data_IF_387385135478
#
_entry.id   IF_387385135478
#
_cell.length_a   1.000
_cell.length_b   1.000
_cell.length_c   1.000
_cell.angle_alpha   90.00
_cell.angle_beta   90.00
_cell.angle_gamma   90.00
#
_symmetry.space_group_name_H-M   'P 1'
#
loop_
_entity.id
_entity.type
_entity.pdbx_description
1 polymer ?
#
# COMPACT_ATOMS: atom_id res chain seq x y z
N UNK A 1 -15.24 75.88 -31.49
CA UNK A 1 -16.03 75.56 -31.07
C UNK A 1 -16.31 74.09 -30.68
N UNK A 2 -14.66 73.55 -30.16
CA UNK A 2 -14.86 72.09 -30.35
C UNK A 2 -16.04 70.46 -29.62
N UNK A 3 -16.83 70.34 -29.64
CA UNK A 3 -17.63 68.87 -29.04
C UNK A 3 -16.85 68.23 -28.48
N UNK A 4 -16.47 68.31 -27.00
CA UNK A 4 -15.37 67.51 -26.42
C UNK A 4 -16.56 65.95 -26.29
N UNK A 5 -16.14 64.76 -26.94
CA UNK A 5 -16.76 63.25 -26.69
C UNK A 5 -16.80 63.03 -24.89
N UNK A 6 -17.87 62.81 -24.94
CA UNK A 6 -17.93 62.25 -23.55
C UNK A 6 -17.73 61.35 -22.74
N UNK A 7 -17.37 60.38 -23.49
CA UNK A 7 -17.08 58.82 -23.33
C UNK A 7 -15.71 58.76 -22.29
N UNK A 8 -15.69 58.73 -21.01
CA UNK A 8 -14.41 58.37 -20.17
C UNK A 8 -13.96 56.54 -20.76
N UNK A 9 -13.27 56.72 -20.81
CA UNK A 9 -12.48 54.92 -20.81
C UNK A 9 -12.16 54.79 -19.27
N UNK A 10 -13.33 53.79 -18.40
CA UNK A 10 -13.10 52.97 -18.05
C UNK A 10 -11.88 52.03 -17.74
N UNK A 11 -10.85 52.11 -17.39
CA UNK A 11 -9.76 51.30 -17.56
C UNK A 11 -10.16 50.11 -17.29
N UNK A 12 -10.18 48.57 -18.26
CA UNK A 12 -10.69 47.43 -18.34
C UNK A 12 -9.99 46.55 -17.56
N UNK A 13 -10.56 46.32 -15.99
CA UNK A 13 -9.40 45.54 -15.46
C UNK A 13 -8.46 44.26 -15.47
N UNK A 14 -9.50 43.58 -16.76
CA UNK A 14 -8.83 42.69 -17.46
C UNK A 14 -8.17 42.83 -18.64
N UNK A 15 -6.99 44.14 -18.44
CA UNK A 15 -6.06 44.26 -19.83
C UNK A 15 -6.21 43.18 -20.87
N UNK A 16 -6.17 43.75 -22.31
CA UNK A 16 -6.06 43.13 -23.23
C UNK A 16 -5.55 41.80 -23.75
N UNK A 17 -6.35 40.71 -23.02
CA UNK A 17 -6.35 39.66 -23.12
C UNK A 17 -7.45 38.74 -24.27
N UNK A 18 -6.95 39.21 -25.27
CA UNK A 18 -8.41 38.79 -26.50
C UNK A 18 -8.56 37.39 -26.34
N UNK A 19 -9.92 37.21 -26.18
CA UNK A 19 -10.71 36.03 -25.84
C UNK A 19 -10.38 35.20 -27.07
N UNK A 20 -10.19 35.24 -27.74
CA UNK A 20 -10.02 34.18 -28.82
C UNK A 20 -8.61 33.93 -28.94
N UNK A 21 -7.40 34.17 -28.57
CA UNK A 21 -6.50 33.73 -28.25
C UNK A 21 -6.23 32.80 -28.48
N UNK A 22 -5.47 31.81 -28.99
CA UNK A 22 -5.02 30.09 -29.10
C UNK A 22 -4.16 30.13 -27.85
N UNK A 23 -4.11 29.32 -27.05
CA UNK A 23 -3.37 29.23 -25.38
C UNK A 23 -2.63 28.83 -26.18
N UNK A 24 -1.20 29.84 -26.16
CA UNK A 24 0.18 29.32 -26.13
C UNK A 24 0.95 28.34 -25.03
N UNK A 25 0.07 27.11 -24.85
CA UNK A 25 0.56 25.71 -24.74
C UNK A 25 2.10 25.78 -24.48
N UNK A 26 2.99 26.18 -23.34
CA UNK A 26 4.10 25.98 -22.86
C UNK A 26 3.91 24.13 -23.16
N UNK A 27 4.64 22.83 -24.20
CA UNK A 27 4.81 22.17 -24.53
C UNK A 27 5.74 21.59 -22.80
N UNK A 28 5.08 21.15 -22.06
CA UNK A 28 5.56 20.41 -20.65
C UNK A 28 4.20 20.73 -19.36
N UNK A 29 3.26 21.58 -19.18
CA UNK A 29 2.38 21.32 -18.21
C UNK A 29 1.33 20.04 -18.54
N UNK A 30 1.36 19.67 -17.48
CA UNK A 30 0.36 19.07 -17.56
C UNK A 30 -1.05 19.46 -17.62
N UNK A 31 -1.90 18.45 -18.84
CA UNK A 31 -2.71 19.25 -18.84
C UNK A 31 -3.80 19.08 -18.22
N UNK A 32 -4.56 19.81 -17.00
CA UNK A 32 -5.16 20.06 -16.35
C UNK A 32 -5.17 21.00 -15.40
N UNK A 33 -4.03 21.84 -15.52
CA UNK A 33 -4.20 23.18 -14.49
C UNK A 33 -4.74 24.27 -14.91
N UNK A 34 -6.02 24.53 -15.60
CA UNK A 34 -6.36 25.31 -15.69
C UNK A 34 -6.97 26.00 -14.88
N UNK A 35 -6.78 26.96 -13.71
CA UNK A 35 -7.65 27.78 -13.01
C UNK A 35 -8.26 27.18 -11.62
N UNK A 36 -7.10 26.57 -11.05
CA UNK A 36 -7.31 26.28 -9.26
C UNK A 36 -6.82 27.34 -8.42
N UNK A 37 -7.48 27.71 -7.89
CA UNK A 37 -7.52 29.21 -6.86
C UNK A 37 -6.35 28.93 -6.34
N UNK A 38 -5.30 30.44 -5.89
CA UNK A 38 -4.92 30.49 -4.94
C UNK A 38 -4.69 29.95 -3.42
N UNK A 39 -3.95 29.05 -2.97
CA UNK A 39 -4.69 28.42 -1.76
C UNK A 39 -5.23 27.02 -2.40
N UNK A 40 -5.36 26.49 -2.96
CA UNK A 40 -5.96 24.77 -3.50
C UNK A 40 -4.64 24.13 -3.06
N UNK A 41 -4.12 23.38 -1.79
CA UNK A 41 -3.57 22.31 -1.53
C UNK A 41 -3.99 21.70 -2.45
N UNK A 42 -3.67 20.49 -3.49
CA UNK A 42 -4.37 18.76 -3.67
C UNK A 42 -4.25 18.84 -2.89
N UNK A 43 -5.97 17.94 -2.66
CA UNK A 43 -5.87 16.59 -2.28
C UNK A 43 -5.27 15.68 -1.96
N UNK A 44 -4.85 14.46 -0.98
CA UNK A 44 -3.94 13.30 -1.34
C UNK A 44 -4.55 12.65 -2.51
N UNK A 45 -3.83 11.80 -3.71
CA UNK A 45 -4.27 10.99 -4.74
C UNK A 45 -5.27 9.88 -3.86
N UNK A 46 -6.73 10.26 -4.80
CA UNK A 46 -7.27 9.05 -4.15
C UNK A 46 -6.94 7.91 -4.02
N UNK A 47 -6.17 7.41 -5.04
CA UNK A 47 -5.51 5.87 -5.53
C UNK A 47 -4.92 5.54 -4.27
N UNK A 48 -3.75 6.55 -3.13
CA UNK A 48 -3.19 6.30 -2.35
C UNK A 48 -4.25 6.39 -1.15
N UNK A 49 -4.65 7.09 -0.98
CA UNK A 49 -6.06 6.97 0.11
C UNK A 49 -6.77 5.52 0.50
N UNK A 50 -7.14 5.41 -1.60
CA UNK A 50 -8.19 3.87 -1.15
C UNK A 50 -6.71 2.79 -0.82
N UNK A 51 -5.70 2.42 -1.22
CA UNK A 51 -4.85 1.37 -0.77
C UNK A 51 -4.18 1.89 0.33
N UNK A 52 -4.19 2.69 1.23
CA UNK A 52 -3.81 2.52 2.55
C UNK A 52 -4.87 2.22 3.78
N UNK A 53 -6.39 2.49 2.87
CA UNK A 53 -7.15 2.35 3.61
C UNK A 53 -7.36 0.36 3.54
N UNK A 54 -7.11 0.18 2.19
CA UNK A 54 -7.56 -1.36 1.83
C UNK A 54 -6.19 -2.00 2.60
N UNK A 55 -4.37 -1.39 2.82
CA UNK A 55 -3.78 -1.93 3.88
C UNK A 55 -3.85 -2.02 5.35
N UNK A 56 -4.30 -1.22 5.92
CA UNK A 56 -5.27 -1.00 7.24
C UNK A 56 -5.87 -2.40 7.31
N UNK A 57 -6.96 -2.88 7.02
CA UNK A 57 -8.02 -3.80 6.57
C UNK A 57 -7.42 -5.17 6.47
N UNK A 58 -6.10 -5.30 5.79
CA UNK A 58 -5.25 -6.25 5.69
C UNK A 58 -4.75 -6.31 7.02
N UNK A 59 -3.85 -5.42 6.94
CA UNK A 59 -2.80 -5.79 8.45
C UNK A 59 -3.83 -6.21 10.26
N UNK A 60 -5.46 -5.64 10.12
CA UNK A 60 -6.30 -6.00 11.12
C UNK A 60 -6.40 -7.50 11.06
N UNK A 61 -6.83 -7.78 10.00
CA UNK A 61 -6.96 -9.48 9.66
C UNK A 61 -5.71 -10.32 9.86
N UNK A 62 -4.50 -9.47 9.77
CA UNK A 62 -3.41 -10.29 9.89
C UNK A 62 -3.03 -10.06 11.45
N UNK A 63 -3.51 -9.21 12.36
CA UNK A 63 -3.41 -8.92 13.43
C UNK A 63 -4.28 -10.11 14.63
N UNK A 64 -5.70 -10.71 13.76
CA UNK A 64 -6.36 -11.55 14.00
C UNK A 64 -5.98 -13.05 14.01
N UNK A 65 -5.19 -13.32 12.75
CA UNK A 65 -3.99 -14.44 12.44
C UNK A 65 -2.86 -14.92 13.49
N UNK A 66 -2.49 -13.62 13.31
CA UNK A 66 -1.21 -14.04 14.13
C UNK A 66 -1.66 -13.96 15.72
N UNK A 67 -2.89 -13.55 16.49
CA UNK A 67 -3.35 -13.70 17.54
C UNK A 67 -4.06 -15.18 17.60
N UNK A 68 -4.42 -15.89 16.55
CA UNK A 68 -4.70 -17.34 16.57
C UNK A 68 -3.36 -18.44 16.51
N UNK A 69 -2.47 -17.77 15.93
CA UNK A 69 -1.36 -18.43 15.93
C UNK A 69 -0.43 -18.47 17.34
N UNK A 70 -0.74 -17.33 17.83
CA UNK A 70 -0.05 -17.61 19.35
C UNK A 70 -0.61 -18.21 20.09
N UNK A 71 -1.95 -18.76 19.93
CA UNK A 71 -3.29 -19.63 20.83
C UNK A 71 -2.35 -20.93 20.03
N UNK A 72 -1.96 -20.94 18.60
CA UNK A 72 -1.51 -22.49 18.25
C UNK A 72 -0.56 -22.98 18.94
N UNK A 73 1.02 -22.03 19.00
CA UNK A 73 1.48 -22.20 19.46
C UNK A 73 1.81 -23.07 21.25
N UNK A 74 1.09 -22.42 21.76
CA UNK A 74 0.49 -23.41 22.73
C UNK A 74 -0.15 -24.50 22.81
N UNK A 75 -0.18 -25.43 22.08
CA UNK A 75 -0.58 -26.48 21.62
C UNK A 75 0.69 -27.70 21.16
N UNK A 76 1.61 -26.95 20.39
CA UNK A 76 2.37 -27.63 19.58
C UNK A 76 3.78 -28.13 20.99
N UNK A 77 4.28 -29.42 20.38
CA UNK A 77 5.61 -29.51 21.36
C UNK A 77 6.78 -28.63 20.70
N UNK A 78 7.61 -28.16 21.47
CA UNK A 78 8.85 -27.43 22.03
C UNK A 78 9.90 -27.68 20.89
N UNK A 79 9.87 -29.11 20.72
CA UNK A 79 11.01 -29.46 20.40
C UNK A 79 11.00 -29.81 18.52
N UNK A 80 9.74 -29.54 17.78
CA UNK A 80 9.76 -29.32 16.28
C UNK A 80 10.13 -28.29 15.74
N UNK A 81 11.18 -28.99 14.73
CA UNK A 81 11.40 -28.24 13.73
C UNK A 81 10.40 -27.49 13.22
N UNK A 82 8.82 -27.08 13.32
CA UNK A 82 8.34 -26.17 12.95
C UNK A 82 7.67 -25.27 13.73
N UNK A 83 8.40 -25.19 14.98
CA UNK A 83 8.19 -24.37 16.19
C UNK A 83 8.88 -22.92 15.66
N UNK A 84 10.46 -23.50 14.85
CA UNK A 84 11.29 -21.77 14.29
C UNK A 84 10.44 -21.26 13.15
N UNK A 85 9.87 -22.41 12.52
CA UNK A 85 9.08 -21.10 11.44
C UNK A 85 8.24 -21.05 11.69
N UNK A 86 7.07 -21.04 12.54
CA UNK A 86 6.01 -20.52 13.41
C UNK A 86 6.50 -19.16 14.19
N UNK A 87 7.75 -18.93 14.67
CA UNK A 87 7.59 -18.28 15.38
C UNK A 87 8.64 -17.06 14.50
N UNK A 88 8.65 -17.18 13.31
CA UNK A 88 9.43 -16.52 11.95
C UNK A 88 8.00 -15.77 11.72
N UNK A 89 7.18 -16.72 11.40
CA UNK A 89 6.07 -16.28 10.53
C UNK A 89 4.83 -15.37 11.82
N UNK A 90 4.79 -15.66 12.90
CA UNK A 90 4.23 -14.69 14.02
C UNK A 90 5.45 -13.74 13.86
N UNK A 91 6.13 -13.41 14.06
CA UNK A 91 7.69 -12.46 14.33
C UNK A 91 7.06 -11.42 12.82
N UNK A 92 7.22 -12.13 11.73
CA UNK A 92 6.98 -11.06 10.24
C UNK A 92 5.25 -10.65 10.70
N UNK A 93 4.35 -11.50 10.83
CA UNK A 93 2.87 -11.27 11.06
C UNK A 93 3.21 -9.74 11.91
N UNK A 94 3.55 -9.84 13.16
CA UNK A 94 3.41 -8.91 14.42
C UNK A 94 4.18 -7.44 13.72
N UNK A 95 5.63 -7.75 13.16
CA UNK A 95 6.10 -6.47 12.20
C UNK A 95 5.18 -5.55 10.77
N UNK A 96 4.64 -6.90 10.47
CA UNK A 96 3.45 -6.25 9.65
C UNK A 96 2.31 -5.20 9.97
N UNK A 97 1.83 -5.67 11.61
CA UNK A 97 0.93 -5.33 12.60
C UNK A 97 1.61 -3.90 12.77
N UNK A 98 2.71 -4.12 14.02
CA UNK A 98 3.22 -2.56 14.28
C UNK A 98 3.97 -1.77 13.27
N UNK A 99 4.14 -2.16 12.07
CA UNK A 99 4.55 -1.39 11.11
C UNK A 99 3.21 -0.44 10.08
N UNK A 100 2.45 -1.67 10.17
CA UNK A 100 1.43 -1.37 9.29
C UNK A 100 0.04 -0.31 9.62
N UNK A 101 -0.14 -0.58 10.72
CA UNK A 101 -1.50 0.29 11.36
C UNK A 101 -0.88 1.09 11.73
N UNK A 102 -0.01 1.95 12.69
CA UNK A 102 0.38 3.05 12.54
C UNK A 102 0.95 4.16 11.54
N UNK A 103 1.56 3.40 10.19
CA UNK A 103 2.52 3.28 9.27
C UNK A 103 1.25 4.25 8.38
N UNK A 104 0.13 3.31 8.07
CA UNK A 104 -1.03 3.75 7.45
C UNK A 104 -1.59 4.96 8.13
N UNK A 105 -2.23 4.60 8.83
CA UNK A 105 -2.71 5.74 9.99
C UNK A 105 -2.26 7.16 9.50
N UNK A 106 -0.21 7.07 9.63
CA UNK A 106 0.49 8.45 9.84
C UNK A 106 0.17 8.68 8.48
N UNK A 107 0.41 7.74 7.43
CA UNK A 107 0.06 8.51 6.29
C UNK A 107 -1.20 9.11 5.49
N UNK A 108 -2.61 8.58 6.33
CA UNK A 108 -3.59 9.30 6.02
C UNK A 108 -3.84 10.39 6.75
N UNK A 109 -2.90 10.49 7.57
CA UNK A 109 -2.61 11.84 8.23
C UNK A 109 -1.64 12.97 7.63
N UNK A 110 -1.18 12.46 6.78
CA UNK A 110 -0.27 13.16 5.80
C UNK A 110 1.16 13.15 6.63
N UNK A 111 1.82 12.37 7.73
CA UNK A 111 2.98 12.70 7.83
C UNK A 111 3.78 11.63 7.43
N UNK A 112 4.97 11.77 6.55
CA UNK A 112 6.70 11.91 6.03
C UNK A 112 6.45 10.39 7.21
N UNK A 113 6.59 10.28 8.26
CA UNK A 113 7.06 9.26 9.40
C UNK A 113 6.63 7.82 9.03
N UNK A 114 5.09 8.07 8.27
CA UNK A 114 4.31 6.80 8.04
C UNK A 114 4.81 6.64 6.53
N UNK A 115 5.70 6.92 6.08
CA UNK A 115 6.65 6.48 4.28
C UNK A 115 7.49 5.40 5.43
N UNK A 116 8.01 5.77 6.30
CA UNK A 116 9.29 4.72 6.92
C UNK A 116 8.44 3.48 7.35
N UNK A 117 7.38 4.04 7.96
CA UNK A 117 6.63 2.74 8.79
C UNK A 117 6.16 1.77 6.99
N UNK A 118 5.58 2.68 5.96
CA UNK A 118 4.97 1.76 5.28
C UNK A 118 6.18 1.21 4.25
N UNK A 119 7.19 1.53 4.25
CA UNK A 119 8.82 0.50 4.07
C UNK A 119 9.18 -0.66 4.98
N UNK A 120 8.61 -0.35 6.34
CA UNK A 120 8.92 -1.29 7.08
C UNK A 120 7.87 -2.41 6.64
N UNK A 121 6.53 -2.20 6.46
CA UNK A 121 5.72 -3.30 6.19
C UNK A 121 5.98 -3.71 4.87
N UNK A 122 6.41 -3.23 4.12
CA UNK A 122 7.21 -4.05 2.76
C UNK A 122 8.14 -4.92 3.05
N UNK A 123 9.28 -3.92 3.88
CA UNK A 123 10.06 -5.89 4.34
C UNK A 123 9.71 -6.68 4.82
N UNK A 124 8.80 -6.85 6.05
CA UNK A 124 8.25 -7.49 6.88
C UNK A 124 7.19 -7.88 5.88
N UNK A 125 6.75 -7.95 5.51
CA UNK A 125 5.46 -8.60 3.91
C UNK A 125 5.96 -9.61 2.89
N UNK A 126 7.53 -9.47 2.89
CA UNK A 126 8.64 -9.45 2.03
C UNK A 126 9.50 -11.28 2.66
N UNK A 127 9.62 -11.03 3.90
CA UNK A 127 9.75 -11.86 5.33
C UNK A 127 8.83 -13.11 5.08
N UNK A 128 7.71 -12.50 5.08
CA UNK A 128 6.37 -13.41 5.54
C UNK A 128 5.89 -14.54 4.07
N UNK A 129 6.32 -13.81 2.76
CA UNK A 129 6.69 -14.34 1.78
C UNK A 129 7.67 -15.91 1.55
N UNK A 130 8.76 -14.98 1.97
CA UNK A 130 10.16 -15.94 1.85
C UNK A 130 9.83 -17.25 2.99
N UNK A 131 9.04 -16.53 4.62
CA UNK A 131 9.07 -17.70 5.43
C UNK A 131 7.79 -19.09 4.63
N UNK A 132 6.74 -18.37 4.11
CA UNK A 132 6.43 -19.76 3.85
C UNK A 132 6.39 -20.10 2.16
N UNK A 133 7.29 -19.79 1.83
CA UNK A 133 8.06 -20.24 0.63
C UNK A 133 9.19 -21.32 1.12
N UNK A 134 10.15 -20.78 2.47
CA UNK A 134 10.39 -21.93 2.72
C UNK A 134 9.85 -23.10 3.44
N UNK A 135 8.60 -22.76 4.16
CA UNK A 135 7.75 -23.95 4.28
C UNK A 135 7.36 -25.06 3.63
N UNK A 136 6.59 -24.20 2.57
CA UNK A 136 6.66 -25.06 1.56
C UNK A 136 7.50 -25.83 1.07
N UNK A 137 8.62 -25.53 1.01
CA UNK A 137 9.77 -26.10 0.39
C UNK A 137 10.20 -27.45 1.35
N UNK A 138 10.18 -27.16 2.91
CA UNK A 138 10.59 -28.27 3.82
C UNK A 138 9.52 -29.49 3.93
N UNK A 139 8.00 -28.63 3.53
CA UNK A 139 7.23 -30.04 3.29
C UNK A 139 7.02 -30.92 2.08
N UNK A 140 7.75 -30.57 0.92
CA UNK A 140 7.80 -30.82 -0.29
C UNK A 140 9.14 -32.21 -0.14
N UNK A 141 9.77 -31.96 0.83
CA UNK A 141 10.77 -32.80 1.12
C UNK A 141 10.93 -33.97 2.34
N UNK A 142 9.68 -33.58 3.10
CA UNK A 142 9.42 -34.78 3.90
C UNK A 142 7.67 -34.40 4.60
N UNK A 143 6.92 -35.09 3.89
CA UNK A 143 5.58 -34.82 4.05
C UNK A 143 4.87 -35.13 5.56
N UNK A 144 5.70 -36.00 6.12
CA UNK A 144 5.04 -36.60 8.02
C UNK A 144 4.99 -35.33 8.78
N UNK A 145 5.54 -34.36 8.62
CA UNK A 145 5.86 -33.34 9.56
C UNK A 145 4.27 -32.40 10.13
N UNK A 146 3.27 -32.44 9.60
CA UNK A 146 2.31 -31.48 10.13
C UNK A 146 0.64 -31.99 9.71
N UNK A 147 0.11 -32.54 11.12
CA UNK A 147 -1.21 -33.07 11.23
C UNK A 147 -1.42 -34.51 11.35
N UNK A 148 -2.74 -34.74 11.64
CA UNK A 148 -2.95 -36.57 11.73
C UNK A 148 -2.87 -36.78 10.09
N UNK A 149 -2.40 -38.17 10.02
CA UNK A 149 -2.28 -38.31 8.60
C UNK A 149 -3.20 -38.27 8.11
N UNK A 150 -3.55 -38.25 6.70
CA UNK A 150 -4.47 -37.95 5.65
C UNK A 150 -5.57 -39.67 5.89
N UNK A 151 -6.58 -39.35 5.72
CA UNK A 151 -7.67 -40.63 5.47
C UNK A 151 -6.53 -41.28 4.10
N UNK A 152 -6.73 -42.99 4.29
CA UNK A 152 -5.53 -43.26 2.78
C UNK A 152 -6.31 -42.63 1.89
N UNK A 153 -5.61 -42.67 0.82
CA UNK A 153 -5.95 -42.03 -0.57
C UNK A 153 -6.71 -40.44 -0.86
N UNK A 154 -5.95 -39.62 0.43
CA UNK A 154 -6.47 -38.15 -0.03
C UNK A 154 -5.25 -37.23 0.46
N UNK A 155 -4.18 -37.97 0.50
CA UNK A 155 -2.54 -37.53 0.15
C UNK A 155 -2.19 -36.58 -1.03
N UNK A 156 -2.68 -37.32 -1.52
CA UNK A 156 -2.49 -36.32 -3.32
C UNK A 156 -3.23 -35.05 -3.81
N UNK A 157 -4.47 -34.66 -2.98
CA UNK A 157 -5.34 -34.09 -2.89
C UNK A 157 -5.30 -32.79 -1.91
N UNK A 158 -4.45 -33.47 -0.51
CA UNK A 158 -4.31 -32.24 0.12
C UNK A 158 -2.43 -31.73 -0.02
N UNK A 159 -1.62 -32.43 -0.67
CA UNK A 159 -0.93 -31.65 -1.28
C UNK A 159 -0.89 -30.79 -2.15
N UNK A 160 -1.84 -31.53 -3.34
CA UNK A 160 -1.99 -30.35 -4.65
C UNK A 160 -2.71 -29.04 -4.02
N UNK A 161 -3.59 -29.44 -3.36
CA UNK A 161 -4.67 -28.13 -2.92
C UNK A 161 -3.51 -27.02 -1.91
N UNK A 162 -2.85 -27.84 -1.18
CA UNK A 162 -1.65 -26.87 -0.62
C UNK A 162 -1.15 -25.93 -1.41
N UNK A 163 -0.42 -26.95 -2.69
CA UNK A 163 0.70 -25.98 -3.65
C UNK A 163 -0.36 -25.01 -4.22
N UNK A 164 -1.76 -24.91 -4.87
CA UNK A 164 -2.20 -24.40 -5.73
C UNK A 164 -2.49 -23.07 -4.24
N UNK A 165 -2.86 -23.29 -3.68
CA UNK A 165 -3.17 -22.49 -2.30
C UNK A 165 -2.36 -21.50 -1.82
N UNK A 166 -1.11 -22.22 -1.76
CA UNK A 166 0.15 -21.63 -1.41
C UNK A 166 0.38 -20.95 -2.74
N UNK A 167 0.59 -20.85 -3.80
CA UNK A 167 0.87 -20.03 -5.04
C UNK A 167 0.13 -19.05 -5.12
N UNK A 168 -1.24 -19.49 -5.39
CA UNK A 168 -2.43 -18.34 -5.54
C UNK A 168 -1.85 -17.16 -4.18
N UNK A 169 -1.77 -17.68 -3.13
CA UNK A 169 -1.89 -16.67 -1.47
C UNK A 169 -0.43 -15.86 -1.82
N UNK A 170 0.82 -16.20 -2.62
CA UNK A 170 2.05 -15.77 -3.16
C UNK A 170 1.28 -14.92 -3.85
N UNK A 171 0.92 -15.35 -5.15
CA UNK A 171 0.75 -14.03 -6.07
C UNK A 171 0.06 -13.02 -5.56
N UNK A 172 -0.88 -13.09 -5.02
CA UNK A 172 -1.82 -12.65 -4.44
C UNK A 172 -1.33 -11.28 -3.40
N UNK A 173 -0.36 -11.98 -2.63
CA UNK A 173 0.71 -10.94 -1.50
C UNK A 173 1.80 -9.83 -2.40
N UNK A 174 2.02 -10.89 -3.40
CA UNK A 174 3.16 -10.15 -4.57
C UNK A 174 2.04 -9.05 -5.32
N UNK A 175 1.20 -9.32 -5.68
CA UNK A 175 0.51 -7.60 -6.57
C UNK A 175 -0.13 -7.17 -5.73
N UNK A 176 -0.75 -6.97 -4.31
CA UNK A 176 -0.89 -6.04 -3.13
C UNK A 176 0.30 -5.77 -2.96
N UNK A 177 1.25 -5.59 -2.74
CA UNK A 177 2.89 -5.18 -1.70
C UNK A 177 2.98 -4.63 -3.22
N UNK A 178 2.97 -4.87 -4.67
CA UNK A 178 3.67 -4.00 -5.85
C UNK A 178 2.97 -3.11 -6.06
N UNK A 179 1.25 -3.15 -5.63
CA UNK A 179 0.51 -1.81 -5.65
C UNK A 179 0.52 -0.73 -4.62
N UNK A 180 0.94 -1.31 -3.02
CA UNK A 180 1.08 -0.54 -2.30
C UNK A 180 2.44 0.36 -2.04
N UNK A 181 3.33 -0.91 -2.86
CA UNK A 181 5.11 0.25 -2.99
C UNK A 181 4.91 1.01 -4.41
N UNK A 182 4.19 1.23 -5.11
CA UNK A 182 3.57 1.96 -6.02
C UNK A 182 2.68 3.23 -5.58
N UNK A 183 2.25 3.17 -4.33
CA UNK A 183 1.36 4.21 -3.72
C UNK A 183 1.98 4.31 -2.46
N UNK A 184 3.26 4.16 -2.13
CA UNK A 184 4.03 4.73 -1.56
C UNK A 184 4.80 5.83 -2.36
N UNK A 185 5.55 5.44 -3.45
CA UNK A 185 6.18 6.16 -4.01
C UNK A 185 5.56 7.30 -5.13
N UNK A 186 3.75 7.22 -5.49
CA UNK A 186 3.24 8.32 -5.65
C UNK A 186 3.26 9.52 -4.32
N UNK A 187 3.25 8.91 -2.97
CA UNK A 187 2.16 9.64 -2.04
C UNK A 187 3.73 10.27 -1.85
N UNK A 188 5.15 10.00 -2.12
CA UNK A 188 6.65 10.47 -1.67
C UNK A 188 6.40 11.46 -2.50
N UNK A 189 6.22 11.23 -3.54
CA UNK A 189 6.35 12.65 -4.50
C UNK A 189 5.24 13.41 -4.36
N UNK A 190 4.07 13.26 -4.50
CA UNK A 190 3.14 14.22 -3.87
C UNK A 190 3.89 14.91 -2.49
N UNK A 191 3.79 14.21 -1.41
CA UNK A 191 4.52 15.28 -0.13
C UNK A 191 5.74 16.03 -0.47
N UNK A 192 6.76 15.63 -1.21
CA UNK A 192 7.87 16.76 -1.67
C UNK A 192 7.41 17.74 -2.51
N UNK A 193 6.11 17.57 -3.27
CA UNK A 193 6.13 18.69 -3.87
C UNK A 193 4.82 19.91 -3.21
N UNK A 194 4.11 19.15 -2.96
CA UNK A 194 2.87 19.89 -2.34
C UNK A 194 3.13 19.69 -0.53
N UNK A 195 3.79 18.70 0.07
CA UNK A 195 3.91 19.00 1.98
C UNK A 195 5.03 20.04 2.18
N UNK A 196 5.65 20.45 1.44
CA UNK A 196 6.69 21.86 2.24
C UNK A 196 5.68 22.96 2.20
N UNK A 197 4.14 23.03 2.00
CA UNK A 197 3.45 24.31 1.61
C UNK A 197 2.31 24.25 3.13
N UNK A 198 2.75 23.51 3.45
CA UNK A 198 1.39 22.93 4.54
C UNK A 198 2.09 22.84 6.14
#
# INVERSE_FOLDING_TARGET
>A
MSQGSPYGSQPNPFGNQNPYAPPQGQWGQPQGQWGQPAGYTPGMPGFCKAMFIVSLVFCFLRAAIVALGFVGMGMLPADDPAMKMAYFEIGTGLGMVLCGVPGNALLLAKNQIGVYLGWGLVAFTIGSILTGLATVFMMTGNPVAMGPAPAPGAENAQFIGMMIGGAIAVIVRVGILLAYGAALIKFQSWYSQYGQTA
#
